data_IF_111236038733
#
_entry.id   IF_111236038733
#
_cell.length_a   1.000
_cell.length_b   1.000
_cell.length_c   1.000
_cell.angle_alpha   90.00
_cell.angle_beta   90.00
_cell.angle_gamma   90.00
#
_symmetry.space_group_name_H-M   'P 1'
#
loop_
_entity.id
_entity.type
_entity.pdbx_description
1 polymer ?
#
# COMPACT_ATOMS: atom_id res chain seq x y z
N UNK A 1 -2.58 32.98 -27.60
CA UNK A 1 -3.22 33.55 -26.17
C UNK A 1 -3.31 31.76 -25.56
N UNK A 2 -2.94 30.40 -26.45
CA UNK A 2 -3.14 29.23 -25.85
C UNK A 2 -2.01 28.61 -24.64
N UNK A 3 -1.34 29.36 -24.31
CA UNK A 3 -0.45 29.07 -23.37
C UNK A 3 -0.73 28.88 -22.05
N UNK A 4 -1.88 29.89 -21.23
CA UNK A 4 -2.19 30.10 -20.15
C UNK A 4 -3.07 28.87 -19.33
N UNK A 5 -3.29 28.02 -20.36
CA UNK A 5 -4.39 26.94 -19.90
C UNK A 5 -3.88 25.73 -19.27
N UNK A 6 -2.61 25.68 -20.04
CA UNK A 6 -1.98 24.23 -19.56
C UNK A 6 -1.48 24.70 -18.34
N UNK A 7 -0.63 25.71 -18.17
CA UNK A 7 -0.56 26.13 -16.66
C UNK A 7 -1.85 26.12 -15.54
N UNK A 8 -2.87 26.21 -15.61
CA UNK A 8 -4.39 26.54 -15.08
C UNK A 8 -4.65 24.71 -14.79
N UNK A 9 -4.51 24.20 -15.33
CA UNK A 9 -5.11 22.56 -15.12
C UNK A 9 -3.68 21.76 -14.83
N UNK A 10 -2.33 22.44 -15.11
CA UNK A 10 -1.71 21.68 -13.76
C UNK A 10 -1.36 22.00 -12.68
N UNK A 11 -1.55 23.24 -12.58
CA UNK A 11 -2.33 24.16 -10.98
C UNK A 11 -3.05 23.22 -10.31
N UNK A 12 -4.21 23.48 -10.65
CA UNK A 12 -5.57 22.64 -10.40
C UNK A 12 -5.16 20.95 -9.98
N UNK A 13 -4.86 19.94 -11.01
CA UNK A 13 -4.02 19.07 -10.85
C UNK A 13 -3.52 18.87 -9.54
N UNK A 14 -2.09 19.85 -9.27
CA UNK A 14 -1.55 20.05 -7.97
C UNK A 14 -2.26 19.76 -6.85
N UNK A 15 -3.49 21.10 -6.94
CA UNK A 15 -3.92 21.28 -6.10
C UNK A 15 -4.93 20.04 -5.42
N UNK A 16 -5.46 19.21 -6.09
CA UNK A 16 -6.41 18.26 -6.16
C UNK A 16 -5.58 17.14 -5.86
N UNK A 17 -3.99 17.25 -6.10
CA UNK A 17 -3.17 15.59 -5.87
C UNK A 17 -2.43 15.92 -4.23
N UNK A 18 -2.78 17.06 -3.59
CA UNK A 18 -1.98 17.96 -2.61
C UNK A 18 -3.36 17.58 -1.61
N UNK A 19 -4.41 17.87 -1.62
CA UNK A 19 -5.39 17.46 -1.03
C UNK A 19 -6.09 16.05 -0.94
N UNK A 20 -5.98 15.10 -2.24
CA UNK A 20 -6.15 13.96 -1.75
C UNK A 20 -4.95 13.40 -1.25
N UNK A 21 -3.91 13.73 -1.27
CA UNK A 21 -3.03 12.97 -0.42
C UNK A 21 -3.17 13.19 1.46
N UNK A 22 -3.93 14.44 1.68
CA UNK A 22 -3.82 15.10 2.91
C UNK A 22 -4.76 14.17 3.60
N UNK A 23 -5.96 13.55 2.53
CA UNK A 23 -7.22 13.69 2.82
C UNK A 23 -7.14 11.86 3.45
N UNK A 24 -5.87 10.92 2.46
CA UNK A 24 -5.35 9.90 2.83
C UNK A 24 -4.70 9.49 3.82
N UNK A 25 -3.56 10.93 4.17
CA UNK A 25 -2.95 10.69 5.19
C UNK A 25 -3.89 10.69 6.51
N UNK A 26 -5.32 11.38 6.87
CA UNK A 26 -5.78 11.60 8.10
C UNK A 26 -7.06 9.95 7.78
N UNK A 27 -6.91 9.37 6.53
CA UNK A 27 -7.70 8.00 6.57
C UNK A 27 -6.86 6.92 6.68
N UNK A 28 -5.47 7.22 6.99
CA UNK A 28 -4.81 5.94 7.24
C UNK A 28 -4.43 6.21 8.66
N UNK A 29 -4.72 6.70 9.51
CA UNK A 29 -5.70 6.86 11.18
C UNK A 29 -6.25 5.40 11.26
N UNK A 30 -7.45 5.00 9.91
CA UNK A 30 -7.99 3.89 10.18
C UNK A 30 -7.03 2.57 9.15
N UNK A 31 -6.02 2.90 8.49
CA UNK A 31 -5.64 1.64 7.76
C UNK A 31 -3.90 1.94 7.35
N UNK A 32 -3.20 1.23 7.75
CA UNK A 32 -1.68 1.30 7.59
C UNK A 32 -1.21 1.83 5.91
N UNK A 33 -2.07 0.61 5.19
CA UNK A 33 -1.83 0.74 3.53
C UNK A 33 -2.00 2.17 2.64
N UNK A 34 -2.84 3.16 3.51
CA UNK A 34 -2.97 4.31 2.97
C UNK A 34 -1.89 5.34 2.93
N UNK A 35 -1.30 4.83 4.52
CA UNK A 35 0.60 5.88 4.32
C UNK A 35 1.14 5.77 2.86
N UNK A 36 1.42 4.93 2.53
CA UNK A 36 2.65 4.28 1.07
C UNK A 36 1.76 5.04 0.04
N UNK A 37 0.31 4.84 -0.11
CA UNK A 37 -1.03 5.34 -1.08
C UNK A 37 -0.55 6.85 -1.23
N UNK A 38 -0.62 7.79 -0.22
CA UNK A 38 -0.66 9.03 0.16
C UNK A 38 1.01 9.31 -0.31
N UNK A 39 1.59 8.80 0.20
CA UNK A 39 3.28 8.87 -0.36
C UNK A 39 3.56 9.33 -2.13
N UNK A 40 2.81 8.10 -3.01
CA UNK A 40 3.06 7.66 -3.82
C UNK A 40 2.23 9.05 -4.82
N UNK A 41 0.97 9.52 -4.25
CA UNK A 41 0.47 10.72 -4.76
C UNK A 41 0.94 12.10 -4.30
N UNK A 42 1.71 12.23 -3.24
CA UNK A 42 2.26 13.37 -2.89
C UNK A 42 3.29 13.17 -3.75
N UNK A 43 4.39 12.63 -4.20
CA UNK A 43 5.62 12.42 -5.34
C UNK A 43 5.14 12.76 -6.82
N UNK A 44 3.84 12.10 -7.07
CA UNK A 44 3.60 12.20 -8.78
C UNK A 44 3.03 13.82 -8.40
N UNK A 45 2.89 14.60 -7.42
CA UNK A 45 2.20 15.43 -7.76
C UNK A 45 3.01 16.47 -7.68
N UNK A 46 4.41 16.91 -6.59
CA UNK A 46 5.43 17.21 -6.92
C UNK A 46 6.10 17.20 -8.28
N UNK A 47 6.25 16.42 -8.95
CA UNK A 47 6.53 16.00 -10.45
C UNK A 47 5.94 16.45 -11.47
N UNK A 48 4.18 16.62 -11.20
CA UNK A 48 3.53 17.80 -11.87
C UNK A 48 4.58 19.19 -12.07
N UNK A 49 4.01 19.63 -10.50
CA UNK A 49 5.00 20.86 -10.24
C UNK A 49 5.75 20.99 -11.12
N UNK A 50 7.12 19.89 -11.38
CA UNK A 50 8.37 20.11 -11.83
C UNK A 50 7.98 20.06 -13.62
N UNK A 51 7.02 18.84 -13.71
CA UNK A 51 6.90 18.99 -15.41
C UNK A 51 6.10 20.37 -16.04
N UNK A 52 5.85 21.65 -14.95
CA UNK A 52 5.03 22.33 -15.42
C UNK A 52 6.35 23.66 -15.81
N UNK A 53 7.41 23.56 -15.06
CA UNK A 53 8.31 24.19 -15.07
C UNK A 53 9.49 23.98 -16.01
N UNK A 54 9.75 22.17 -16.62
CA UNK A 54 10.11 21.79 -17.77
C UNK A 54 9.51 22.29 -19.16
N UNK A 55 7.63 22.65 -19.05
CA UNK A 55 6.88 23.19 -19.91
C UNK A 55 7.44 24.34 -20.90
N UNK A 56 7.81 25.16 -20.19
CA UNK A 56 8.51 26.50 -21.07
C UNK A 56 9.83 26.16 -21.83
N UNK A 57 10.34 25.02 -21.85
CA UNK A 57 11.71 24.70 -22.78
C UNK A 57 11.78 23.42 -23.40
N UNK A 58 10.60 22.77 -22.67
CA UNK A 58 10.09 21.45 -23.67
C UNK A 58 8.95 20.40 -23.77
N UNK A 59 7.95 21.15 -24.56
CA UNK A 59 6.35 20.58 -23.91
C UNK A 59 6.54 18.99 -24.43
N UNK A 60 7.14 18.39 -25.50
CA UNK A 60 7.00 17.39 -25.09
C UNK A 60 7.66 16.43 -24.31
N UNK A 61 8.62 16.85 -23.29
CA UNK A 61 9.17 15.82 -22.21
C UNK A 61 7.89 16.24 -20.89
N UNK A 62 7.23 17.55 -20.88
CA UNK A 62 6.67 18.02 -19.98
C UNK A 62 4.93 16.96 -20.02
N UNK A 63 5.08 16.36 -21.53
CA UNK A 63 3.61 16.11 -21.73
C UNK A 63 3.77 14.43 -21.36
N UNK A 64 4.89 13.74 -21.51
CA UNK A 64 5.48 12.48 -21.09
C UNK A 64 5.43 12.65 -19.09
N UNK A 65 6.07 13.60 -18.91
CA UNK A 65 5.61 13.61 -17.33
C UNK A 65 4.43 14.10 -16.73
N UNK A 66 3.56 14.48 -17.76
CA UNK A 66 2.27 14.81 -16.77
C UNK A 66 1.45 13.56 -17.09
N UNK A 67 1.26 12.55 -18.27
CA UNK A 67 0.99 11.27 -18.11
C UNK A 67 1.29 10.26 -17.07
N UNK A 68 2.71 10.31 -16.61
CA UNK A 68 3.61 10.03 -15.60
C UNK A 68 2.38 9.63 -14.05
N UNK A 69 2.44 11.36 -13.99
CA UNK A 69 1.59 12.10 -12.81
C UNK A 69 0.47 11.63 -13.01
N UNK A 70 -0.46 11.44 -13.86
CA UNK A 70 -1.40 11.07 -13.56
C UNK A 70 -2.00 9.42 -13.40
N UNK A 71 -0.93 8.71 -13.57
CA UNK A 71 -1.10 6.96 -13.36
C UNK A 71 -0.51 7.63 -11.73
N UNK A 72 0.74 8.06 -11.39
CA UNK A 72 0.71 8.07 -10.18
C UNK A 72 -0.12 8.45 -9.02
N UNK A 73 -0.79 8.97 -9.15
CA UNK A 73 -1.77 10.34 -8.34
C UNK A 73 -2.76 8.83 -8.77
N UNK A 74 -3.55 8.32 -9.81
CA UNK A 74 -4.46 7.64 -10.18
C UNK A 74 -4.02 6.06 -8.81
N UNK A 75 -2.77 5.02 -8.97
CA UNK A 75 -2.42 4.43 -8.14
C UNK A 75 -2.43 4.76 -6.77
N UNK A 76 -1.83 6.12 -6.39
CA UNK A 76 -1.72 6.47 -5.07
C UNK A 76 -3.09 6.49 -4.09
N UNK A 77 -3.91 7.23 -4.76
CA UNK A 77 -5.08 8.10 -4.04
C UNK A 77 -6.54 7.42 -4.11
N UNK A 78 -6.54 6.14 -5.47
CA UNK A 78 -7.53 5.94 -6.22
C UNK A 78 -8.62 6.76 -6.44
N UNK A 79 -9.67 6.53 -5.79
CA UNK A 79 -10.85 7.54 -5.71
C UNK A 79 -10.73 8.57 -6.01
N UNK A 80 -9.99 9.44 -4.66
CA UNK A 80 -9.87 10.39 -4.59
C UNK A 80 -8.81 10.92 -5.69
N UNK A 81 -7.93 10.36 -5.82
CA UNK A 81 -7.16 10.22 -7.19
C UNK A 81 -7.41 10.76 -8.44
N UNK A 82 -8.92 10.40 -8.66
CA UNK A 82 -9.65 10.66 -9.97
C UNK A 82 -9.52 12.02 -10.66
N UNK A 83 -9.93 13.12 -9.74
CA UNK A 83 -10.07 14.55 -10.13
C UNK A 83 -8.35 14.88 -10.87
N UNK A 84 -7.39 14.70 -9.97
CA UNK A 84 -6.24 14.79 -10.27
C UNK A 84 -5.41 13.92 -11.44
N UNK A 85 -6.18 12.76 -11.62
CA UNK A 85 -5.87 12.27 -12.59
C UNK A 85 -6.36 12.98 -14.08
N UNK A 86 -7.43 12.93 -14.29
CA UNK A 86 -7.84 14.01 -15.76
C UNK A 86 -7.77 15.15 -15.79
N UNK A 87 -7.21 15.75 -14.53
CA UNK A 87 -6.20 17.40 -14.59
C UNK A 87 -4.81 17.22 -15.12
N UNK A 88 -3.81 15.94 -14.72
CA UNK A 88 -3.07 15.77 -15.16
C UNK A 88 -3.46 15.46 -16.60
N UNK A 89 -3.87 14.37 -17.38
CA UNK A 89 -4.14 14.15 -18.93
C UNK A 89 -4.54 15.71 -19.46
N UNK A 90 -5.17 16.47 -19.23
CA UNK A 90 -5.70 17.53 -20.05
C UNK A 90 -4.67 18.33 -19.91
N UNK A 91 -3.23 18.49 -18.90
CA UNK A 91 -2.20 19.12 -19.14
C UNK A 91 -1.56 18.60 -19.97
N UNK A 92 -1.20 17.38 -20.11
CA UNK A 92 -0.82 16.57 -20.61
C UNK A 92 -1.02 16.40 -22.24
N UNK A 93 -2.58 16.59 -22.87
CA UNK A 93 -3.20 16.61 -23.88
C UNK A 93 -2.50 18.25 -24.20
N UNK A 94 -2.94 19.38 -23.83
CA UNK A 94 -2.59 20.46 -23.83
C UNK A 94 -0.89 20.89 -24.14
N UNK A 95 0.15 19.84 -23.47
CA UNK A 95 1.30 19.60 -23.73
C UNK A 95 1.74 19.65 -25.06
N UNK A 96 0.66 18.52 -25.75
CA UNK A 96 1.07 17.81 -26.61
C UNK A 96 0.93 18.37 -27.93
N UNK A 97 -0.19 18.83 -27.76
CA UNK A 97 -0.89 20.06 -28.46
C UNK A 97 -0.16 21.19 -29.44
N UNK A 98 1.07 21.77 -27.77
CA UNK A 98 1.65 22.61 -27.98
C UNK A 98 3.29 22.50 -28.66
N UNK A 99 3.27 20.94 -28.46
CA UNK A 99 4.61 20.64 -29.58
C UNK A 99 5.31 20.93 -30.47
N UNK A 100 4.39 21.39 -31.60
CA UNK A 100 4.81 21.97 -32.81
C UNK A 100 4.88 23.01 -32.83
N UNK A 101 4.35 23.77 -32.13
CA UNK A 101 4.26 25.67 -32.28
C UNK A 101 5.61 25.91 -31.45
N UNK A 102 6.63 25.42 -30.66
CA UNK A 102 8.10 25.71 -30.16
C UNK A 102 9.10 26.11 -31.50
N UNK A 103 8.84 25.32 -32.67
CA UNK A 103 9.61 25.15 -34.09
C UNK A 103 9.36 26.13 -34.86
N UNK A 104 8.65 26.98 -34.56
CA UNK A 104 8.77 28.44 -35.81
C UNK A 104 9.63 29.20 -36.05
N UNK A 105 11.03 28.72 -36.75
CA UNK A 105 11.88 30.00 -36.76
C UNK A 105 10.84 30.61 -37.55
N UNK A 106 11.35 32.19 -36.81
CA UNK A 106 10.93 33.57 -36.86
C UNK A 106 11.46 33.49 -38.41
N UNK A 107 11.12 33.43 -38.97
CA UNK A 107 11.33 34.16 -40.44
C UNK A 107 11.52 35.73 -40.51
N UNK A 108 12.24 36.16 -40.28
CA UNK A 108 12.35 37.77 -39.95
C UNK A 108 11.93 38.44 -41.51
N UNK A 109 10.68 38.51 -41.61
CA UNK A 109 10.10 39.60 -42.15
C UNK A 109 10.35 40.83 -41.57
N UNK A 110 11.63 41.03 -41.33
CA UNK A 110 11.72 42.74 -41.02
C UNK A 110 11.68 43.26 -43.00
N UNK A 111 10.86 43.72 -43.21
CA UNK A 111 11.21 44.65 -44.68
C UNK A 111 12.34 45.43 -44.23
N UNK A 112 13.53 44.94 -44.42
CA UNK A 112 14.39 45.89 -44.45
C UNK A 112 14.57 46.30 -46.29
N UNK A 113 14.23 47.17 -46.73
CA UNK A 113 14.34 48.09 -47.99
C UNK A 113 15.84 48.18 -48.16
N UNK A 114 16.40 47.09 -48.74
CA UNK A 114 17.89 47.72 -48.83
C UNK A 114 18.22 47.92 -50.69
N UNK A 115 18.09 49.16 -51.02
CA UNK A 115 18.62 49.60 -52.06
C UNK A 115 19.72 49.52 -52.38
N UNK A 116 20.52 48.56 -53.12
CA UNK A 116 21.20 48.48 -53.59
C UNK A 116 22.46 46.77 -52.87
N UNK A 117 22.64 45.72 -53.88
CA UNK A 117 23.54 44.92 -53.79
C UNK A 117 23.22 43.78 -53.06
N UNK A 118 23.25 42.82 -53.59
CA UNK A 118 22.49 40.87 -53.39
C UNK A 118 23.83 40.87 -52.47
N UNK A 119 23.47 41.04 -51.10
CA UNK A 119 23.99 40.13 -49.45
C UNK A 119 23.88 38.93 -49.51
N UNK A 120 24.11 37.85 -49.65
CA UNK A 120 23.32 36.48 -49.67
C UNK A 120 22.62 36.65 -47.78
N UNK A 121 21.69 36.24 -47.75
CA UNK A 121 20.85 35.87 -46.55
C UNK A 121 21.77 34.93 -45.64
N UNK A 122 22.33 35.83 -44.23
CA UNK A 122 22.87 34.66 -43.70
C UNK A 122 21.77 33.74 -42.48
N UNK A 123 21.34 32.92 -42.68
CA UNK A 123 20.51 32.12 -41.88
C UNK A 123 21.72 32.22 -41.08
N UNK A 124 21.22 32.66 -39.62
CA UNK A 124 21.57 32.54 -38.16
C UNK A 124 20.97 31.01 -37.75
N UNK A 125 21.76 30.07 -38.02
CA UNK A 125 21.28 28.25 -37.78
C UNK A 125 21.34 28.47 -36.45
N UNK A 126 20.83 28.32 -35.31
CA UNK A 126 20.70 28.27 -34.09
C UNK A 126 21.60 27.18 -33.67
N UNK A 127 22.53 27.26 -32.84
CA UNK A 127 23.34 25.94 -32.31
C UNK A 127 22.25 24.97 -31.73
N UNK A 128 22.33 23.92 -32.47
CA UNK A 128 21.66 22.38 -31.75
C UNK A 128 21.50 22.55 -30.12
N UNK A 129 20.25 22.74 -29.45
CA UNK A 129 20.07 22.86 -28.10
C UNK A 129 20.59 21.36 -27.89
N UNK A 130 21.53 21.38 -27.18
CA UNK A 130 22.12 19.80 -26.55
C UNK A 130 20.70 19.49 -25.51
N UNK A 131 19.93 18.39 -25.86
CA UNK A 131 18.76 18.70 -25.71
C UNK A 131 18.93 17.01 -24.38
N UNK A 132 19.92 16.35 -24.34
CA UNK A 132 20.60 15.41 -24.46
C UNK A 132 21.11 15.74 -22.43
N UNK A 133 21.13 16.63 -21.90
CA UNK A 133 21.47 16.98 -20.70
C UNK A 133 19.89 16.97 -20.02
N UNK A 134 18.41 17.13 -20.53
CA UNK A 134 17.48 17.23 -19.82
C UNK A 134 16.93 15.62 -19.77
N UNK A 135 17.28 14.87 -20.65
CA UNK A 135 17.32 13.53 -20.20
C UNK A 135 17.40 12.60 -19.23
N UNK A 136 18.64 13.15 -18.36
CA UNK A 136 19.24 12.80 -17.23
C UNK A 136 18.12 12.72 -16.06
N UNK A 137 17.58 13.74 -15.99
CA UNK A 137 16.20 14.54 -15.03
C UNK A 137 15.05 13.59 -15.02
N UNK A 138 15.12 12.96 -16.25
CA UNK A 138 13.37 11.80 -16.73
C UNK A 138 14.49 10.79 -16.49
N UNK A 139 15.28 10.22 -16.86
CA UNK A 139 16.09 8.32 -16.25
C UNK A 139 15.87 8.55 -14.91
N UNK A 140 16.66 9.50 -14.18
CA UNK A 140 16.33 9.72 -12.81
C UNK A 140 15.43 9.66 -11.78
N UNK A 141 14.10 10.38 -12.26
CA UNK A 141 12.97 10.27 -12.15
C UNK A 141 12.05 8.76 -12.23
N UNK A 142 12.17 8.42 -13.21
CA UNK A 142 11.93 6.97 -13.88
C UNK A 142 12.67 5.76 -12.99
N UNK A 143 14.19 6.00 -12.43
CA UNK A 143 14.57 4.67 -11.38
C UNK A 143 13.87 4.89 -10.28
N UNK A 144 14.11 6.41 -9.71
CA UNK A 144 13.41 6.32 -8.62
C UNK A 144 11.74 6.38 -8.25
N UNK A 145 11.01 6.18 -9.17
CA UNK A 145 9.80 5.96 -9.50
C UNK A 145 9.45 4.21 -9.02
N UNK A 146 10.55 2.94 -10.17
CA UNK A 146 10.85 2.26 -10.48
C UNK A 146 11.43 1.54 -8.21
N UNK A 147 12.14 2.43 -7.97
CA UNK A 147 12.97 1.99 -6.67
C UNK A 147 11.57 1.92 -6.09
N UNK A 148 10.54 3.09 -5.68
CA UNK A 148 9.38 3.14 -4.84
C UNK A 148 8.58 2.05 -5.01
N UNK A 149 8.76 1.59 -6.06
CA UNK A 149 7.45 0.73 -6.71
C UNK A 149 8.13 -0.69 -6.17
N UNK A 150 9.50 -0.90 -6.55
CA UNK A 150 9.96 -2.31 -6.24
C UNK A 150 10.05 -2.22 -5.29
N UNK A 151 10.22 -1.18 -3.97
CA UNK A 151 9.99 -1.12 -2.69
C UNK A 151 8.51 -1.56 -2.14
N UNK A 152 7.57 -1.11 -2.78
CA UNK A 152 6.18 -1.67 -2.40
C UNK A 152 6.17 -3.20 -2.83
N UNK A 153 6.65 -3.87 -3.77
CA UNK A 153 6.70 -4.92 -3.86
C UNK A 153 7.71 -6.21 -3.20
N UNK A 154 8.23 -5.45 -2.43
CA UNK A 154 8.85 -6.49 -1.71
C UNK A 154 8.71 -6.39 0.23
N UNK A 155 7.28 -5.60 0.46
CA UNK A 155 6.16 -6.26 1.37
C UNK A 155 5.89 -6.80 0.92
N UNK A 156 6.65 -8.01 1.12
CA UNK A 156 6.29 -9.51 1.47
C UNK A 156 6.08 -9.52 2.67
N UNK A 157 5.01 -9.33 3.36
CA UNK A 157 4.51 -9.47 4.62
C UNK A 157 5.74 -10.26 5.02
N UNK A 158 7.26 -10.59 5.66
CA UNK A 158 7.51 -10.99 6.57
C UNK A 158 6.44 -11.34 7.80
N UNK A 159 6.68 -12.28 8.13
CA UNK A 159 5.27 -12.86 9.27
C UNK A 159 5.53 -12.15 10.40
N UNK A 160 4.89 -10.68 10.95
CA UNK A 160 5.60 -10.21 12.22
C UNK A 160 6.05 -11.48 13.19
N UNK A 161 7.09 -11.13 13.45
CA UNK A 161 7.92 -12.20 14.74
C UNK A 161 6.69 -11.37 15.72
N UNK A 162 5.73 -12.21 15.80
CA UNK A 162 4.92 -11.87 16.82
C UNK A 162 5.79 -11.80 18.35
N UNK A 163 5.79 -10.45 18.85
CA UNK A 163 6.36 -10.35 20.02
C UNK A 163 5.68 -10.83 20.78
N UNK A 164 5.90 -12.19 21.64
CA UNK A 164 5.08 -13.14 22.18
C UNK A 164 4.55 -12.29 23.26
N UNK A 165 3.01 -12.04 23.40
CA UNK A 165 2.57 -11.70 24.43
C UNK A 165 1.90 -11.76 25.35
N UNK A 166 1.91 -13.51 25.21
CA UNK A 166 1.48 -14.58 26.35
C UNK A 166 2.73 -15.41 26.32
N UNK A 167 2.95 -15.87 27.38
CA UNK A 167 3.58 -17.36 27.57
C UNK A 167 2.91 -18.60 27.97
N UNK A 168 2.34 -19.33 27.08
CA UNK A 168 1.50 -21.06 27.24
C UNK A 168 2.36 -22.00 27.67
N UNK A 169 2.27 -22.68 28.59
CA UNK A 169 3.24 -23.94 29.25
C UNK A 169 2.49 -24.89 29.35
N UNK A 170 2.45 -26.37 29.77
CA UNK A 170 1.36 -26.89 30.44
C UNK A 170 0.36 -27.69 29.83
N UNK A 171 0.26 -27.68 28.44
CA UNK A 171 -1.36 -27.94 27.16
C UNK A 171 -1.67 -28.76 27.75
N UNK A 172 -2.16 -29.84 28.05
CA UNK A 172 -2.62 -31.18 27.94
C UNK A 172 -4.40 -30.95 27.56
N UNK A 173 -4.51 -31.93 26.56
CA UNK A 173 -5.85 -31.92 26.30
C UNK A 173 -6.41 -33.67 26.61
N UNK A 174 -7.23 -33.78 27.22
CA UNK A 174 -7.87 -35.62 27.83
C UNK A 174 -9.37 -35.29 27.21
N UNK A 175 -9.58 -36.75 26.42
CA UNK A 175 -10.67 -37.25 26.10
C UNK A 175 -11.69 -37.28 27.49
N UNK A 176 -12.83 -36.59 27.67
CA UNK A 176 -13.69 -37.12 28.60
C UNK A 176 -14.87 -38.21 27.85
N UNK A 177 -14.73 -38.87 27.08
CA UNK A 177 -15.41 -39.42 26.19
C UNK A 177 -16.63 -38.52 25.10
N UNK A 178 -17.44 -39.37 24.46
CA UNK A 178 -18.42 -39.14 23.40
C UNK A 178 -18.22 -37.26 22.97
N UNK A 179 -17.23 -37.35 22.18
CA UNK A 179 -16.61 -36.10 21.21
C UNK A 179 -16.37 -34.97 21.92
N UNK A 180 -16.01 -35.14 23.49
CA UNK A 180 -15.61 -34.42 24.32
C UNK A 180 -14.19 -34.31 25.12
N UNK A 181 -13.23 -33.32 24.77
CA UNK A 181 -12.04 -32.82 25.22
C UNK A 181 -12.14 -31.83 26.18
N UNK A 182 -11.08 -32.12 27.80
CA UNK A 182 -10.76 -30.55 28.21
C UNK A 182 -9.44 -30.84 27.70
N UNK A 183 -9.47 -28.89 27.93
CA UNK A 183 -7.83 -28.69 27.24
C UNK A 183 -7.76 -27.78 28.81
N UNK A 184 -6.41 -27.90 29.28
CA UNK A 184 -5.84 -27.41 30.11
C UNK A 184 -4.55 -26.93 29.99
N UNK A 185 -4.15 -26.04 30.08
CA UNK A 185 -3.12 -25.11 30.76
C UNK A 185 -2.64 -23.86 31.35
N UNK A 186 -1.38 -23.63 31.62
CA UNK A 186 -0.72 -22.23 32.11
C UNK A 186 -0.57 -21.01 31.42
N UNK A 187 -1.59 -20.18 31.56
CA UNK A 187 -0.85 -19.02 30.47
C UNK A 187 -0.39 -18.15 31.48
N UNK A 188 0.43 -16.93 31.22
CA UNK A 188 1.15 -15.99 31.89
C UNK A 188 1.38 -14.83 31.07
N UNK A 189 0.25 -13.84 30.86
CA UNK A 189 0.00 -12.83 30.08
C UNK A 189 1.64 -11.75 30.48
N UNK A 190 2.26 -11.40 29.40
CA UNK A 190 3.26 -10.21 29.40
C UNK A 190 2.72 -8.98 29.44
N UNK A 191 1.93 -8.37 29.20
CA UNK A 191 0.87 -6.99 29.38
C UNK A 191 -0.62 -7.31 30.08
N UNK A 192 -0.93 -6.69 30.17
CA UNK A 192 -2.56 -6.81 31.23
C UNK A 192 -3.87 -6.51 29.40
N UNK A 193 -4.02 -7.23 29.74
CA UNK A 193 -5.65 -7.81 28.50
C UNK A 193 -6.66 -6.97 29.34
N UNK A 194 -7.93 -6.63 28.51
CA UNK A 194 -9.35 -6.31 28.80
C UNK A 194 -9.65 -7.97 28.69
N UNK A 195 -9.44 -8.85 27.80
CA UNK A 195 -9.99 -10.14 27.71
C UNK A 195 -9.29 -10.76 27.81
N UNK A 196 -9.88 -12.45 27.26
CA UNK A 196 -8.74 -13.28 26.68
C UNK A 196 -9.99 -14.25 26.73
N UNK A 197 -9.69 -15.05 25.18
CA UNK A 197 -10.06 -15.98 25.12
C UNK A 197 -9.64 -16.95 24.30
N UNK A 198 -9.77 -18.88 24.32
CA UNK A 198 -9.22 -20.19 23.52
C UNK A 198 -10.43 -20.30 22.72
N UNK A 199 -9.65 -20.81 21.56
CA UNK A 199 -10.27 -21.55 20.93
C UNK A 199 -9.43 -22.82 20.46
N UNK A 200 -10.15 -24.10 20.17
CA UNK A 200 -9.59 -25.50 19.95
C UNK A 200 -10.03 -25.63 18.79
N UNK A 201 -9.15 -26.36 17.20
CA UNK A 201 -9.60 -26.99 16.09
C UNK A 201 -9.02 -28.15 16.33
N UNK A 202 -9.73 -28.93 16.33
CA UNK A 202 -9.26 -30.75 16.39
C UNK A 202 -9.56 -31.25 14.58
N UNK A 203 -8.07 -31.80 14.31
CA UNK A 203 -8.04 -32.40 13.51
C UNK A 203 -7.89 -34.06 13.53
N UNK A 204 -7.78 -34.95 12.48
CA UNK A 204 -7.58 -36.31 12.57
C UNK A 204 -6.26 -36.23 11.76
N UNK A 205 -5.80 -37.85 11.54
CA UNK A 205 -4.80 -38.18 11.03
C UNK A 205 -4.41 -37.92 9.51
N UNK A 206 -5.04 -37.55 8.62
CA UNK A 206 -5.59 -36.80 7.18
C UNK A 206 -4.90 -35.49 7.12
N UNK A 207 -5.34 -34.73 8.40
CA UNK A 207 -5.31 -33.43 8.25
C UNK A 207 -6.68 -32.76 8.39
N UNK A 208 -7.78 -33.32 7.87
CA UNK A 208 -8.64 -33.01 8.10
C UNK A 208 -9.39 -32.23 9.67
N UNK A 209 -10.22 -31.06 9.50
CA UNK A 209 -10.63 -30.69 10.57
C UNK A 209 -12.24 -31.12 11.26
N UNK A 210 -12.10 -32.03 12.47
CA UNK A 210 -13.13 -32.53 12.66
C UNK A 210 -14.06 -31.91 13.86
N UNK A 211 -13.80 -30.73 13.78
CA UNK A 211 -14.34 -30.29 15.19
C UNK A 211 -13.60 -29.00 15.43
N UNK A 212 -14.43 -27.80 15.71
CA UNK A 212 -14.02 -26.68 15.78
C UNK A 212 -14.82 -26.11 16.93
N UNK A 213 -13.88 -25.25 18.18
CA UNK A 213 -14.81 -24.84 19.45
C UNK A 213 -14.18 -23.34 19.49
N UNK A 214 -14.82 -22.49 19.11
CA UNK A 214 -14.56 -21.07 19.02
C UNK A 214 -14.23 -20.58 20.49
N UNK A 215 -14.74 -21.06 21.71
CA UNK A 215 -15.28 -20.31 22.60
C UNK A 215 -15.08 -21.24 23.79
N UNK A 216 -13.77 -22.46 23.83
CA UNK A 216 -13.09 -23.37 24.80
C UNK A 216 -12.93 -22.89 26.18
N UNK A 217 -12.53 -21.86 25.97
CA UNK A 217 -12.14 -20.75 27.69
C UNK A 217 -12.04 -19.60 27.56
N UNK A 218 -12.50 -18.66 28.12
CA UNK A 218 -12.09 -17.33 28.17
C UNK A 218 -12.00 -16.68 29.72
N UNK A 219 -11.27 -15.38 29.88
CA UNK A 219 -11.59 -14.67 30.83
C UNK A 219 -11.11 -12.72 31.11
N UNK A 220 -12.11 -12.70 31.57
CA UNK A 220 -11.38 -11.01 31.68
C UNK A 220 -10.93 -10.23 32.33
N UNK A 221 -10.26 -9.45 32.36
CA UNK A 221 -9.29 -8.45 32.83
C UNK A 221 -7.49 -9.50 33.31
N UNK A 222 -7.44 -10.24 32.39
CA UNK A 222 -5.58 -10.91 32.84
C UNK A 222 -5.17 -9.69 33.08
N UNK A 223 -3.90 -10.15 34.52
CA UNK A 223 -2.95 -9.18 34.63
C UNK A 223 -1.37 -9.46 34.45
N UNK A 224 -0.73 -8.71 33.94
CA UNK A 224 0.35 -9.30 33.31
C UNK A 224 1.70 -9.86 34.57
N UNK A 225 1.81 -10.71 33.82
CA UNK A 225 2.99 -11.63 35.05
C UNK A 225 2.13 -12.73 36.18
N UNK A 226 0.76 -12.48 35.86
CA UNK A 226 -0.17 -13.65 36.43
C UNK A 226 0.08 -15.27 35.98
N UNK A 227 0.28 -15.82 36.69
CA UNK A 227 -0.30 -17.55 35.91
C UNK A 227 -1.72 -17.72 36.22
N UNK A 228 -2.46 -18.03 35.04
CA UNK A 228 -3.96 -18.21 34.64
C UNK A 228 -3.67 -19.88 34.37
N UNK A 229 -4.71 -20.60 35.47
CA UNK A 229 -4.52 -21.77 35.07
C UNK A 229 -5.81 -22.12 34.29
N UNK A 230 -6.30 -22.07 33.01
CA UNK A 230 -7.15 -22.19 32.13
C UNK A 230 -7.37 -23.74 32.10
N UNK A 231 -8.70 -23.75 31.82
CA UNK A 231 -9.22 -25.39 31.73
C UNK A 231 -10.39 -24.96 30.75
N UNK A 232 -10.63 -25.56 29.75
CA UNK A 232 -11.73 -25.19 29.02
C UNK A 232 -12.12 -26.88 28.53
N UNK A 233 -13.83 -26.46 27.80
CA UNK A 233 -14.16 -27.72 27.22
C UNK A 233 -14.02 -27.42 25.52
N UNK A 234 -13.56 -28.79 25.13
CA UNK A 234 -14.02 -28.48 23.25
C UNK A 234 -14.13 -29.80 22.55
N UNK A 235 -14.74 -29.76 21.61
CA UNK A 235 -15.86 -30.52 20.87
C UNK A 235 -15.24 -30.96 19.41
N UNK A 236 -15.76 -32.40 19.24
CA UNK A 236 -15.38 -32.62 17.94
C UNK A 236 -16.67 -32.79 17.30
N UNK A 237 -16.89 -32.77 15.82
CA UNK A 237 -18.39 -33.14 15.44
C UNK A 237 -18.78 -34.28 15.37
N UNK A 238 -18.13 -35.22 15.52
CA UNK A 238 -18.30 -36.80 15.92
C UNK A 238 -17.86 -37.73 17.19
N UNK A 239 -18.83 -38.93 17.78
CA UNK A 239 -18.08 -39.40 18.45
C UNK A 239 -17.04 -40.45 18.40
N UNK A 240 -17.42 -41.10 16.74
CA UNK A 240 -17.04 -41.70 16.13
C UNK A 240 -15.36 -41.51 15.66
N UNK A 241 -14.78 -40.41 15.58
CA UNK A 241 -14.18 -39.37 14.99
C UNK A 241 -12.60 -39.30 16.04
N UNK A 242 -11.18 -39.56 15.99
CA UNK A 242 -10.41 -39.45 17.02
C UNK A 242 -9.49 -38.19 16.66
N UNK A 243 -9.17 -37.19 17.49
CA UNK A 243 -8.56 -36.22 16.88
C UNK A 243 -7.03 -37.12 17.11
N UNK A 244 -6.00 -36.92 16.21
CA UNK A 244 -3.99 -37.08 16.06
C UNK A 244 -3.85 -35.50 16.30
N UNK A 245 -4.43 -34.38 16.36
CA UNK A 245 -3.46 -33.31 16.43
C UNK A 245 -4.73 -32.30 17.01
N UNK A 246 -4.23 -30.87 17.79
CA UNK A 246 -5.48 -29.29 17.58
C UNK A 246 -4.32 -28.97 17.73
N UNK A 247 -4.78 -27.45 17.42
CA UNK A 247 -4.78 -26.35 16.98
C UNK A 247 -5.16 -25.70 18.17
N UNK A 248 -4.35 -24.89 18.79
CA UNK A 248 -4.88 -23.70 19.99
C UNK A 248 -4.54 -22.89 19.75
N UNK A 249 -5.51 -21.43 19.52
CA UNK A 249 -5.67 -20.03 19.59
C UNK A 249 -5.85 -19.21 20.89
N UNK A 250 -5.70 -18.16 21.14
CA UNK A 250 -5.85 -17.33 22.29
C UNK A 250 -6.06 -16.03 21.30
N UNK A 251 -7.07 -15.36 21.71
CA UNK A 251 -7.35 -14.10 21.44
C UNK A 251 -7.63 -12.87 22.45
N UNK A 252 -7.10 -11.92 22.05
CA UNK A 252 -7.41 -10.61 23.24
C UNK A 252 -9.13 -9.95 22.91
N UNK A 253 -9.77 -10.51 21.89
CA UNK A 253 -11.27 -10.12 21.69
C UNK A 253 -12.33 -10.94 21.70
N UNK A 254 -13.63 -10.71 21.73
CA UNK A 254 -14.43 -11.29 22.05
C UNK A 254 -15.05 -11.68 20.82
N UNK A 255 -15.41 -13.39 20.67
CA UNK A 255 -16.11 -14.16 19.42
C UNK A 255 -14.69 -13.71 18.67
N UNK A 256 -13.27 -13.88 18.48
CA UNK A 256 -12.84 -13.97 17.56
C UNK A 256 -12.65 -14.98 17.22
N UNK A 257 -12.69 -16.09 17.39
CA UNK A 257 -12.12 -17.42 16.65
C UNK A 257 -13.47 -17.98 15.63
N UNK A 258 -14.08 -16.51 15.01
CA UNK A 258 -13.69 -17.21 13.51
C UNK A 258 -13.29 -17.07 12.22
N UNK A 259 -11.74 -16.09 13.13
CA UNK A 259 -10.57 -15.82 11.85
C UNK A 259 -9.59 -16.13 12.70
N UNK A 260 -8.27 -16.98 12.36
CA UNK A 260 -7.16 -17.63 12.83
C UNK A 260 -6.28 -16.77 13.14
N UNK A 261 -6.33 -15.11 11.88
CA UNK A 261 -5.19 -14.17 11.89
C UNK A 261 -5.03 -13.33 12.81
N UNK A 262 -6.04 -13.42 13.51
CA UNK A 262 -6.28 -12.17 14.74
C UNK A 262 -5.52 -12.85 15.95
N UNK A 263 -5.56 -14.00 15.92
CA UNK A 263 -4.99 -14.67 17.29
C UNK A 263 -3.44 -14.00 17.75
N UNK A 264 -3.77 -13.68 19.10
CA UNK A 264 -2.47 -13.38 19.90
C UNK A 264 -1.30 -14.40 20.00
N UNK A 265 -2.08 -15.66 20.26
CA UNK A 265 -1.30 -16.85 20.43
C UNK A 265 -1.49 -17.79 19.57
N UNK A 266 -0.49 -18.65 18.76
CA UNK A 266 -1.04 -19.97 18.32
C UNK A 266 -0.07 -21.15 18.75
N UNK A 267 -0.62 -22.34 18.83
CA UNK A 267 0.38 -23.47 18.83
C UNK A 267 -0.47 -24.36 18.72
N UNK A 268 0.24 -25.64 17.84
CA UNK A 268 -0.16 -26.96 17.52
C UNK A 268 0.42 -27.86 18.53
N UNK A 269 -0.37 -28.76 18.86
CA UNK A 269 -0.36 -30.06 20.32
C UNK A 269 -0.68 -31.44 19.45
N UNK A 270 0.30 -32.16 19.32
CA UNK A 270 0.44 -33.85 19.47
C UNK A 270 -0.93 -34.17 19.93
N UNK A 271 -1.75 -35.03 20.16
CA UNK A 271 -3.17 -35.90 20.80
C UNK A 271 -2.20 -36.97 20.31
N UNK A 272 -1.69 -37.46 21.49
CA UNK A 272 -1.24 -39.43 21.40
C UNK A 272 -2.74 -39.81 21.98
N UNK A 273 -2.75 -41.11 20.92
CA UNK A 273 -3.40 -42.27 21.45
C UNK A 273 -3.50 -43.07 22.31
N UNK A 274 -3.96 -43.22 23.53
CA UNK A 274 -3.56 -44.17 24.44
C UNK A 274 -4.85 -45.22 24.23
#
# INVERSE_FOLDING_TARGET
MSMKYNYIFAILAIICGIIGTFIAFFMSVFSEDLIFNALMALISTIFGGISMWLYSKDPFKSCVLYVLCAFGVLIGIFIFGIPAFLLFLMAAIGAYMERDKVDIPISPTAEVHTFGEQSATQQFSRPPVDTNKYWIIHIILVIILICILGASMVYDSAPAENETVLNVTNISITSEGYSLYTVKCDIVPLENFSYLEMQVIFYDSSGAVIGKSPLAWNINNPVANETIKASGRATTDSSSTRPARAEIYIYDSVFSGNDTSEAVYHKTVNISSK
#
